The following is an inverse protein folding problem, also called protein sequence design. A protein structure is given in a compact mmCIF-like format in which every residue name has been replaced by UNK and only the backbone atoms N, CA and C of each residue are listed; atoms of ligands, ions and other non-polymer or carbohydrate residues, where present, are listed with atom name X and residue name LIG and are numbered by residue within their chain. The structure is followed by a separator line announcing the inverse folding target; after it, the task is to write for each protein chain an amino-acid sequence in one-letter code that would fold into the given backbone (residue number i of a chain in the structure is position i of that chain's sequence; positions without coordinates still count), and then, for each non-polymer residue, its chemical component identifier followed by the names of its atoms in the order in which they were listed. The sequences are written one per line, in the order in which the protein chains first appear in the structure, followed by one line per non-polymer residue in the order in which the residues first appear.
data_IF_666545420017
#
_entry.id   IF_666545420017
#
_cell.length_a   1.000
_cell.length_b   1.000
_cell.length_c   1.000
_cell.angle_alpha   90.00
_cell.angle_beta   90.00
_cell.angle_gamma   90.00
#
_symmetry.space_group_name_H-M   'P 1'
#
loop_
_entity.id
_entity.type
_entity.pdbx_description
1 polymer ?
#
# COMPACT_ATOMS: atom_id res chain seq x y z
N UNK A 1 7.23 -8.83 29.83
CA UNK A 1 6.47 -7.63 29.10
C UNK A 1 6.99 -7.75 27.44
N UNK A 2 6.13 -7.07 26.65
CA UNK A 2 6.42 -6.72 25.68
C UNK A 2 7.15 -5.38 25.65
N UNK A 3 7.97 -5.25 24.80
CA UNK A 3 9.23 -3.88 24.71
C UNK A 3 8.48 -2.38 24.15
N UNK A 4 8.43 -1.40 24.60
CA UNK A 4 8.27 -0.25 23.89
C UNK A 4 7.30 -0.52 22.13
N UNK A 5 8.85 -1.44 21.58
CA UNK A 5 8.90 -1.37 19.76
C UNK A 5 7.47 -2.57 19.83
N UNK A 6 7.37 -3.83 20.65
CA UNK A 6 6.57 -4.22 20.33
C UNK A 6 5.41 -3.98 20.52
N UNK A 7 5.11 -2.92 21.24
CA UNK A 7 3.74 -2.92 21.74
C UNK A 7 3.84 -1.53 20.39
N UNK A 8 4.27 -0.74 19.95
CA UNK A 8 4.11 0.03 18.94
C UNK A 8 3.70 -0.99 17.63
N UNK A 9 4.39 -2.30 17.24
CA UNK A 9 4.36 -2.95 16.55
C UNK A 9 3.09 -3.62 16.65
N UNK A 10 2.67 -3.89 17.66
CA UNK A 10 0.87 -4.19 17.76
C UNK A 10 0.17 -3.61 17.29
N UNK A 11 0.05 -2.23 18.24
CA UNK A 11 -0.82 -0.71 17.93
C UNK A 11 -0.87 -0.85 16.49
N UNK A 12 0.23 -0.70 15.48
CA UNK A 12 0.30 -0.42 14.14
C UNK A 12 -0.22 -1.66 13.46
N UNK A 13 -0.46 -2.81 13.67
CA UNK A 13 -1.16 -4.16 13.32
C UNK A 13 0.18 -5.05 12.58
N UNK A 14 1.27 -4.80 12.82
CA UNK A 14 2.38 -5.56 12.52
C UNK A 14 2.37 -6.91 12.88
N UNK A 15 1.63 -7.24 13.92
CA UNK A 15 1.73 -8.77 14.55
C UNK A 15 0.06 -8.86 13.97
N UNK A 16 0.07 -9.43 12.99
CA UNK A 16 -1.09 -9.83 12.37
C UNK A 16 -1.34 -12.06 12.87
N UNK A 17 -2.43 -12.03 13.79
CA UNK A 17 -2.96 -13.06 14.09
C UNK A 17 -3.10 -14.24 13.00
N UNK A 18 -3.04 -15.17 13.26
CA UNK A 18 -2.87 -16.38 11.71
C UNK A 18 -4.02 -16.32 11.29
N UNK A 19 -5.38 -16.11 12.00
CA UNK A 19 -6.63 -16.36 11.12
C UNK A 19 -6.98 -14.93 10.65
N UNK A 20 -6.46 -14.05 10.41
CA UNK A 20 -6.16 -12.78 9.64
C UNK A 20 -5.70 -12.79 8.40
N UNK A 21 -4.76 -14.07 8.37
CA UNK A 21 -4.26 -13.99 7.11
C UNK A 21 -5.12 -14.55 6.06
N UNK A 22 -5.65 -15.11 6.58
CA UNK A 22 -7.03 -15.79 5.37
C UNK A 22 -7.47 -14.85 4.64
N UNK A 23 -7.49 -13.64 5.32
CA UNK A 23 -8.44 -12.55 4.03
C UNK A 23 -7.31 -12.23 3.10
N UNK A 24 -6.10 -12.08 3.56
CA UNK A 24 -4.92 -11.95 2.45
C UNK A 24 -4.45 -13.47 1.54
N UNK A 25 -5.44 -14.24 2.11
CA UNK A 25 -4.79 -15.44 1.34
C UNK A 25 -6.36 -15.61 -0.29
N UNK A 26 -7.58 -15.02 0.76
CA UNK A 26 -8.29 -15.03 -0.59
C UNK A 26 -8.69 -13.85 -0.86
N UNK A 27 -7.74 -12.83 -0.57
CA UNK A 27 -7.78 -11.46 -2.32
C UNK A 27 -7.05 -12.34 -3.08
N UNK A 28 -7.77 -12.29 -4.56
CA UNK A 28 -7.42 -13.25 -5.27
C UNK A 28 -6.65 -11.90 -6.28
N UNK A 29 -6.52 -11.13 -6.07
CA UNK A 29 -6.28 -9.89 -6.85
C UNK A 29 -4.40 -9.36 -6.36
N UNK A 30 -3.98 -9.74 -5.02
CA UNK A 30 -2.85 -9.64 -4.32
C UNK A 30 -2.42 -11.04 -4.72
N UNK A 31 -2.83 -12.34 -4.35
CA UNK A 31 -2.35 -13.45 -4.88
C UNK A 31 -2.27 -13.79 -6.40
N UNK A 32 -3.02 -13.63 -7.38
CA UNK A 32 -2.26 -13.47 -8.36
C UNK A 32 -1.47 -12.47 -9.22
N UNK A 33 -1.30 -11.53 -8.55
CA UNK A 33 -0.09 -10.26 -8.59
C UNK A 33 1.27 -10.83 -8.49
N UNK A 34 0.90 -11.49 -6.99
CA UNK A 34 2.16 -11.89 -6.84
C UNK A 34 2.73 -12.73 -7.18
N UNK A 35 1.93 -14.05 -7.76
CA UNK A 35 2.34 -15.32 -8.16
C UNK A 35 2.83 -14.78 -9.41
N UNK A 36 2.27 -13.88 -10.31
CA UNK A 36 2.65 -13.62 -11.36
C UNK A 36 4.19 -13.06 -11.73
N UNK A 37 4.15 -11.85 -10.97
CA UNK A 37 5.19 -11.19 -10.63
C UNK A 37 6.49 -11.76 -10.22
N UNK A 38 6.51 -12.76 -9.36
CA UNK A 38 7.90 -13.74 -8.60
C UNK A 38 7.68 -14.73 -9.72
N UNK A 39 6.64 -15.54 -10.62
CA UNK A 39 6.82 -16.59 -11.57
C UNK A 39 7.86 -15.44 -12.95
N UNK A 40 7.42 -14.32 -13.26
CA UNK A 40 8.25 -13.47 -14.28
C UNK A 40 9.50 -13.10 -13.58
N UNK A 41 9.73 -12.46 -12.34
CA UNK A 41 10.91 -12.31 -12.00
C UNK A 41 12.35 -13.47 -11.57
N UNK A 42 11.64 -14.51 -10.71
CA UNK A 42 12.20 -15.39 -10.22
C UNK A 42 13.25 -16.33 -11.08
N UNK A 43 14.22 -16.41 -11.83
CA UNK A 43 14.26 -17.57 -12.38
C UNK A 43 14.89 -19.09 -12.54
N UNK A 44 15.38 -19.93 -12.74
CA UNK A 44 15.87 -21.05 -12.51
C UNK A 44 17.01 -20.94 -11.97
N UNK A 45 17.08 -21.74 -10.59
CA UNK A 45 18.39 -21.89 -9.40
C UNK A 45 18.65 -20.27 -9.23
N UNK A 46 17.80 -19.17 -8.92
CA UNK A 46 17.83 -17.97 -8.42
C UNK A 46 18.04 -18.49 -6.67
N UNK A 47 18.03 -17.47 -5.76
CA UNK A 47 18.32 -17.49 -4.66
C UNK A 47 16.80 -15.78 -3.93
N UNK A 48 16.18 -16.41 -3.06
CA UNK A 48 15.32 -15.40 -3.03
C UNK A 48 15.16 -14.86 -1.57
N UNK A 49 15.03 -13.72 -1.11
CA UNK A 49 14.67 -13.40 0.33
C UNK A 49 13.67 -12.95 0.18
N UNK A 50 12.71 -13.67 1.26
CA UNK A 50 11.14 -12.70 1.59
C UNK A 50 11.40 -11.95 3.19
N UNK A 51 11.03 -10.84 2.97
CA UNK A 51 11.21 -9.78 4.34
C UNK A 51 9.45 -9.83 5.17
N UNK A 52 9.35 -10.62 6.14
CA UNK A 52 7.90 -10.39 6.16
C UNK A 52 7.42 -11.72 5.81
N UNK A 53 7.21 -12.58 5.71
CA UNK A 53 7.30 -13.96 4.97
C UNK A 53 5.72 -14.36 6.00
N UNK A 54 4.94 -13.78 6.68
CA UNK A 54 3.92 -14.70 7.31
C UNK A 54 3.26 -16.08 6.68
N UNK A 55 2.93 -15.94 6.36
CA UNK A 55 2.28 -17.72 6.39
C UNK A 55 2.89 -18.53 5.32
N UNK A 56 4.02 -18.00 4.31
CA UNK A 56 5.04 -18.66 3.84
C UNK A 56 4.32 -18.90 1.98
N UNK A 57 3.69 -17.84 1.84
CA UNK A 57 3.09 -18.21 0.67
C UNK A 57 3.99 -17.47 -0.77
N UNK A 58 4.50 -16.33 -0.35
CA UNK A 58 4.86 -15.81 -1.49
C UNK A 58 6.59 -16.71 -1.92
N UNK A 59 6.98 -16.38 -0.35
CA UNK A 59 7.98 -17.96 -0.98
C UNK A 59 7.96 -19.27 -1.00
N UNK A 60 7.04 -19.56 -1.03
CA UNK A 60 5.87 -21.06 -1.24
C UNK A 60 6.16 -20.67 -3.08
N UNK A 61 5.49 -19.89 -3.85
CA UNK A 61 5.52 -19.28 -5.31
C UNK A 61 6.84 -19.54 -5.72
N UNK A 62 7.87 -18.60 -4.76
CA UNK A 62 9.25 -18.26 -5.14
C UNK A 62 9.94 -20.01 -5.65
N UNK A 63 9.63 -20.93 -4.51
CA UNK A 63 11.00 -21.86 -4.65
C UNK A 63 10.57 -23.06 -5.71
N UNK A 64 9.18 -22.75 -6.40
CA UNK A 64 9.02 -23.21 -7.16
C UNK A 64 9.79 -23.01 -8.66
N UNK A 65 10.28 -22.26 -8.68
CA UNK A 65 11.88 -21.81 -9.63
C UNK A 65 13.09 -21.78 -8.81
N UNK A 66 13.02 -20.93 -8.07
CA UNK A 66 14.10 -20.78 -6.64
C UNK A 66 14.96 -22.02 -6.33
N UNK A 67 16.32 -22.19 -6.30
CA UNK A 67 16.98 -23.18 -5.46
C UNK A 67 17.17 -23.06 -4.27
N UNK A 68 16.64 -21.53 -3.44
CA UNK A 68 16.64 -21.66 -2.26
C UNK A 68 15.69 -20.20 -2.22
N UNK A 69 15.13 -20.39 -1.56
CA UNK A 69 14.37 -19.14 -0.82
C UNK A 69 14.72 -18.75 1.18
N UNK A 70 14.75 -17.86 1.38
CA UNK A 70 15.18 -17.44 2.84
C UNK A 70 13.62 -16.51 3.13
N UNK A 71 12.84 -17.18 4.33
CA UNK A 71 11.62 -16.92 4.81
C UNK A 71 11.71 -16.14 5.82
N UNK A 72 11.26 -14.56 5.98
CA UNK A 72 11.78 -14.02 7.58
C UNK A 72 11.06 -14.21 7.83
N UNK A 73 10.62 -13.82 9.06
CA UNK A 73 9.24 -13.48 10.08
C UNK A 73 9.47 -13.52 11.57
N UNK A 74 9.07 -12.15 12.01
CA UNK A 74 9.08 -11.99 13.13
C UNK A 74 8.52 -12.48 14.88
N UNK A 75 7.35 -13.09 13.94
CA UNK A 75 6.14 -13.43 14.65
C UNK A 75 6.67 -14.65 15.00
N UNK A 76 6.81 -15.45 16.44
CA UNK A 76 7.59 -16.96 16.72
C UNK A 76 5.60 -17.57 16.28
N UNK A 77 4.90 -17.23 16.44
CA UNK A 77 3.63 -18.29 15.97
C UNK A 77 2.97 -18.54 14.89
N UNK A 78 3.65 -17.42 14.16
CA UNK A 78 3.74 -17.51 12.58
C UNK A 78 4.70 -18.05 11.73
N UNK A 79 5.78 -17.81 12.05
CA UNK A 79 7.64 -19.04 11.95
C UNK A 79 6.70 -20.22 12.23
N UNK A 80 6.19 -20.70 12.93
CA UNK A 80 5.60 -22.16 13.49
C UNK A 80 4.52 -22.63 12.29
N UNK A 81 3.57 -21.72 11.82
CA UNK A 81 2.67 -21.98 11.16
C UNK A 81 3.17 -22.04 9.57
N UNK A 82 3.92 -21.15 9.35
CA UNK A 82 4.61 -21.13 8.14
C UNK A 82 5.17 -22.20 7.94
N UNK A 83 5.97 -23.07 8.85
CA UNK A 83 6.98 -24.03 8.97
C UNK A 83 6.36 -24.89 8.37
N UNK A 84 4.80 -25.16 9.08
CA UNK A 84 3.98 -26.41 8.73
C UNK A 84 3.05 -26.28 7.75
N UNK A 85 2.64 -24.80 6.95
CA UNK A 85 1.81 -24.88 5.98
C UNK A 85 2.84 -25.35 4.53
N UNK A 86 4.57 -24.82 5.20
CA UNK A 86 5.20 -25.32 3.56
C UNK A 86 5.82 -26.29 3.66
N UNK A 87 6.07 -27.36 5.02
CA UNK A 87 5.82 -28.95 4.85
C UNK A 87 4.49 -29.44 4.44
N UNK A 88 3.46 -29.06 4.20
CA UNK A 88 2.53 -29.35 3.40
C UNK A 88 2.55 -29.42 1.97
N UNK A 89 3.16 -28.52 1.08
CA UNK A 89 3.09 -28.11 0.46
C UNK A 89 4.29 -28.95 -0.66
N UNK A 90 4.30 -28.83 -1.85
CA UNK A 90 5.59 -29.29 -2.90
C UNK A 90 6.65 -28.19 -2.59
N UNK A 91 7.70 -28.05 -2.97
CA UNK A 91 9.01 -27.43 -2.99
C UNK A 91 9.42 -26.75 -1.93
N UNK A 92 8.12 -27.05 -0.68
CA UNK A 92 8.25 -26.28 0.81
C UNK A 92 9.73 -26.64 1.41
N UNK A 93 10.00 -27.60 1.41
CA UNK A 93 11.31 -28.00 1.61
C UNK A 93 13.06 -26.85 1.30
N UNK A 94 12.71 -26.18 0.54
CA UNK A 94 13.36 -24.96 -0.55
C UNK A 94 13.19 -24.04 0.48
N UNK A 95 12.33 -23.69 0.95
CA UNK A 95 12.22 -22.27 1.66
C UNK A 95 12.67 -22.51 3.38
N UNK A 96 13.46 -22.21 3.81
CA UNK A 96 14.63 -21.47 5.05
C UNK A 96 13.32 -20.61 5.74
N UNK A 97 12.31 -21.44 6.51
CA UNK A 97 11.82 -19.79 7.45
C UNK A 97 12.80 -19.49 8.62
N UNK A 98 13.02 -18.21 8.69
CA UNK A 98 13.82 -17.82 9.51
C UNK A 98 13.14 -16.76 10.43
N UNK A 99 13.77 -17.21 11.99
CA UNK A 99 12.93 -16.37 12.64
C UNK A 99 13.72 -15.27 12.87
N UNK A 100 13.80 -13.97 12.57
CA UNK A 100 13.94 -12.63 12.82
C UNK A 100 13.53 -11.69 12.41
N UNK A 101 13.99 -10.10 13.03
CA UNK A 101 13.36 -8.93 12.25
C UNK A 101 14.16 -8.46 11.07
N UNK A 102 13.07 -8.62 10.36
CA UNK A 102 13.43 -7.94 8.91
C UNK A 102 14.30 -6.89 8.82
N UNK A 103 14.43 -5.70 10.06
CA UNK A 103 14.85 -4.71 10.03
C UNK A 103 16.07 -4.64 10.38
N UNK A 104 16.76 -6.12 10.39
CA UNK A 104 18.49 -6.50 11.25
C UNK A 104 18.91 -7.57 10.26
N UNK A 105 17.98 -8.57 9.71
CA UNK A 105 18.30 -9.56 8.98
C UNK A 105 19.07 -9.31 7.75
N UNK A 106 20.01 -9.53 7.50
CA UNK A 106 20.75 -10.02 5.99
C UNK A 106 20.74 -12.05 5.77
N UNK A 107 20.76 -12.05 4.61
CA UNK A 107 21.01 -13.22 3.84
C UNK A 107 22.63 -13.69 4.15
N UNK A 108 22.65 -14.80 4.52
CA UNK A 108 24.55 -15.21 4.34
C UNK A 108 25.59 -15.11 3.30
N UNK A 109 24.67 -14.82 2.09
CA UNK A 109 25.47 -14.93 0.65
C UNK A 109 24.30 -13.93 -0.01
N UNK A 110 24.71 -13.63 -1.18
CA UNK A 110 23.86 -12.19 -2.02
C UNK A 110 22.85 -13.22 -2.60
N UNK A 111 21.66 -12.25 -2.78
CA UNK A 111 20.21 -13.19 -3.55
C UNK A 111 19.56 -12.38 -4.79
N UNK A 112 19.17 -13.25 -5.84
CA UNK A 112 18.69 -12.75 -6.82
C UNK A 112 17.45 -11.56 -6.97
N UNK A 113 16.40 -11.70 -5.80
CA UNK A 113 14.91 -11.03 -5.65
C UNK A 113 14.88 -11.17 -4.10
N UNK A 114 14.33 -9.83 -3.76
CA UNK A 114 13.75 -9.35 -2.35
C UNK A 114 12.28 -9.65 -2.81
N UNK A 115 11.58 -9.98 -2.01
CA UNK A 115 10.56 -9.93 -1.63
C UNK A 115 9.70 -9.28 -0.84
N UNK A 116 9.15 -8.87 -0.54
CA UNK A 116 8.64 -7.53 0.44
C UNK A 116 7.33 -7.16 0.34
N UNK A 117 6.20 -7.86 1.08
CA UNK A 117 4.68 -7.65 1.58
C UNK A 117 4.34 -6.90 2.34
N UNK A 118 4.91 -5.67 3.03
CA UNK A 118 4.41 -5.13 4.17
C UNK A 118 3.34 -3.53 3.87
N UNK A 119 2.92 -4.26 2.95
CA UNK A 119 1.95 -3.13 2.82
C UNK A 119 1.04 -2.62 3.29
N UNK A 120 0.53 -1.58 3.54
CA UNK A 120 -0.92 -0.49 3.54
C UNK A 120 -1.21 0.46 2.60
N UNK A 121 -2.64 1.00 2.70
CA UNK A 121 -2.55 1.90 1.88
C UNK A 121 -1.96 3.77 1.92
N UNK A 122 -1.36 4.08 1.50
CA UNK A 122 -0.59 5.12 1.42
C UNK A 122 0.92 4.83 2.14
N UNK A 123 0.86 3.21 2.23
CA UNK A 123 2.37 3.39 3.24
C UNK A 123 2.10 3.56 4.42
N UNK A 124 1.30 3.28 4.82
CA UNK A 124 1.31 3.73 6.66
C UNK A 124 1.25 2.49 7.00
N UNK A 125 1.12 2.89 8.67
CA UNK A 125 1.30 1.47 9.38
C UNK A 125 2.54 0.81 9.47
N UNK A 126 2.59 -0.40 7.71
CA UNK A 126 3.76 -1.54 7.79
C UNK A 126 4.80 -0.29 7.57
N UNK A 127 5.82 -0.88 7.64
CA UNK A 127 7.17 -0.57 7.39
C UNK A 127 8.39 -0.44 6.16
N UNK A 128 7.32 -0.99 5.11
CA UNK A 128 8.44 -1.50 3.83
C UNK A 128 9.39 -0.72 3.28
N UNK A 129 9.06 0.37 3.55
CA UNK A 129 10.12 1.15 3.09
C UNK A 129 11.38 1.48 4.10
N UNK A 130 11.01 1.61 5.21
CA UNK A 130 11.59 1.84 6.15
C UNK A 130 12.78 0.25 5.86
N UNK A 131 12.11 -0.74 6.18
CA UNK A 131 12.74 -2.14 6.25
C UNK A 131 13.81 -2.16 4.68
N UNK A 132 13.38 -2.01 3.28
CA UNK A 132 13.79 -2.30 2.28
C UNK A 132 14.87 -1.19 2.71
N UNK A 133 14.79 0.00 2.62
CA UNK A 133 16.09 1.39 2.82
C UNK A 133 17.10 0.97 3.81
N UNK A 134 16.67 0.16 4.71
CA UNK A 134 17.56 -0.69 5.57
C UNK A 134 18.27 -1.38 5.12
N UNK A 135 17.89 -2.73 4.55
CA UNK A 135 18.15 -3.75 3.67
C UNK A 135 19.50 -2.69 2.75
N UNK A 136 19.05 -2.38 1.46
CA UNK A 136 20.01 -1.86 0.81
C UNK A 136 21.30 -1.42 1.04
N UNK A 137 21.37 -0.75 2.48
CA UNK A 137 22.34 -0.09 3.15
C UNK A 137 23.20 -1.16 3.38
N UNK A 138 22.53 -1.92 4.74
CA UNK A 138 23.54 -3.03 4.80
C UNK A 138 23.76 -4.47 3.82
N UNK A 139 23.20 -4.51 2.96
CA UNK A 139 23.45 -5.31 1.67
C UNK A 139 24.71 -4.83 0.99
N UNK A 140 24.67 -3.61 0.54
CA UNK A 140 25.71 -3.14 -0.35
C UNK A 140 26.97 -2.94 0.75
N UNK A 141 26.79 -2.37 2.28
CA UNK A 141 27.71 -2.31 3.20
C UNK A 141 28.36 -4.09 3.21
N UNK A 142 27.75 -5.13 2.77
CA UNK A 142 28.26 -6.31 3.47
C UNK A 142 28.97 -7.00 1.92
N UNK A 143 28.14 -6.68 0.41
CA UNK A 143 28.61 -7.85 -0.63
C UNK A 143 28.65 -6.88 -1.65
N UNK A 144 28.85 -5.23 -1.60
CA UNK A 144 29.32 -4.15 -2.54
C UNK A 144 28.48 -4.30 -3.75
N UNK A 145 27.39 -4.91 -4.13
CA UNK A 145 26.09 -4.70 -4.90
C UNK A 145 26.71 -5.71 -6.18
N UNK A 146 25.38 -5.80 -6.99
CA UNK A 146 24.41 -5.01 -7.22
C UNK A 146 23.22 -5.30 -6.24
N UNK A 147 22.45 -4.48 -6.15
CA UNK A 147 21.19 -4.31 -5.50
C UNK A 147 20.02 -5.55 -6.16
N UNK A 148 19.53 -6.75 -5.50
CA UNK A 148 18.51 -7.53 -6.24
C UNK A 148 17.46 -7.29 -6.49
N UNK A 149 16.57 -7.88 -6.82
CA UNK A 149 15.33 -6.99 -7.64
C UNK A 149 14.29 -7.09 -6.87
N UNK A 150 13.29 -6.18 -6.36
CA UNK A 150 12.71 -5.45 -5.29
C UNK A 150 11.53 -6.32 -6.06
N UNK A 151 10.51 -6.80 -5.19
CA UNK A 151 9.38 -7.29 -5.65
C UNK A 151 8.67 -6.88 -4.09
N UNK A 152 7.53 -5.77 -4.17
CA UNK A 152 7.19 -4.87 -5.53
C UNK A 152 8.59 -3.95 -5.92
N UNK A 153 8.54 -3.35 -7.45
CA UNK A 153 9.97 -2.75 -8.10
C UNK A 153 9.33 -1.14 -7.55
N UNK A 154 7.97 -0.99 -7.51
CA UNK A 154 7.86 0.46 -7.39
C UNK A 154 6.12 0.86 -6.70
N UNK A 155 5.67 2.17 -6.23
CA UNK A 155 4.64 2.03 -5.70
C UNK A 155 4.23 3.72 -6.17
N UNK A 156 2.81 3.83 -6.72
CA UNK A 156 2.15 4.98 -6.77
C UNK A 156 0.96 5.21 -6.14
N UNK A 157 0.85 6.14 -5.33
CA UNK A 157 0.01 6.69 -4.46
C UNK A 157 -0.96 8.05 -4.66
N UNK A 158 -2.01 7.94 -4.57
CA UNK A 158 -2.75 8.88 -5.19
C UNK A 158 -3.78 9.25 -3.90
N UNK A 159 -4.49 10.51 -4.19
CA UNK A 159 -5.55 11.14 -3.21
C UNK A 159 -6.70 11.62 -4.62
N UNK A 160 -8.16 11.39 -3.71
CA UNK A 160 -9.27 12.11 -4.54
C UNK A 160 -10.51 12.25 -3.30
N UNK A 161 -10.68 13.95 -3.61
CA UNK A 161 -11.65 14.34 -3.09
C UNK A 161 -12.86 13.52 -2.85
N UNK A 162 -13.94 13.10 -2.01
CA UNK A 162 -14.68 12.26 -2.13
C UNK A 162 -16.01 13.14 -1.32
N UNK A 163 -17.40 12.84 -1.83
CA UNK A 163 -18.48 13.31 -0.90
C UNK A 163 -19.01 11.13 -0.07
N UNK A 164 -18.68 10.86 1.47
CA UNK A 164 -19.27 10.09 1.70
C UNK A 164 -20.61 10.11 2.38
N UNK A 165 -20.45 8.74 2.54
CA UNK A 165 -22.55 8.19 3.50
C UNK A 165 -21.67 7.71 4.63
N UNK A 166 -21.89 8.41 5.73
CA UNK A 166 -21.30 7.88 7.27
C UNK A 166 -22.90 7.74 8.07
N UNK A 167 -23.55 7.63 7.38
CA UNK A 167 -25.15 7.30 8.21
C UNK A 167 -25.31 5.73 8.10
N UNK A 168 -25.28 5.31 9.52
CA UNK A 168 -25.71 4.03 9.62
C UNK A 168 -26.90 3.37 10.23
N UNK A 169 -28.36 3.31 9.53
CA UNK A 169 -29.37 3.21 10.03
C UNK A 169 -29.60 4.83 10.77
N UNK A 170 -29.65 6.02 10.76
CA UNK A 170 -29.36 7.45 11.60
C UNK A 170 -28.63 7.33 12.31
N UNK A 171 -27.29 6.93 12.43
CA UNK A 171 -26.51 6.65 13.21
C UNK A 171 -25.26 7.56 12.42
N UNK A 172 -24.99 8.43 12.86
CA UNK A 172 -23.94 8.90 11.94
C UNK A 172 -22.29 8.98 12.70
N UNK A 173 -21.68 8.42 11.80
CA UNK A 173 -20.24 8.14 12.24
C UNK A 173 -19.66 7.88 11.21
N UNK A 174 -18.48 9.09 11.37
CA UNK A 174 -17.61 9.24 10.27
C UNK A 174 -15.81 8.68 10.79
N UNK A 175 -15.90 7.58 10.16
CA UNK A 175 -14.83 6.75 10.61
C UNK A 175 -13.96 6.32 9.38
N UNK A 176 -13.09 5.67 9.51
CA UNK A 176 -11.95 5.46 8.14
C UNK A 176 -13.04 4.38 7.80
N UNK A 177 -13.00 4.14 6.13
CA UNK A 177 -13.53 2.69 5.53
C UNK A 177 -12.50 2.21 4.51
N UNK A 178 -12.50 1.10 4.92
CA UNK A 178 -11.75 0.51 3.76
C UNK A 178 -12.61 -0.60 2.44
N UNK A 179 -12.59 0.25 0.92
CA UNK A 179 -13.36 0.01 0.13
C UNK A 179 -12.48 -0.51 -1.10
N UNK A 180 -13.10 -2.00 -1.28
CA UNK A 180 -12.77 -2.96 -2.00
C UNK A 180 -12.59 -1.84 -3.62
N UNK A 181 -11.69 -2.54 -4.41
CA UNK A 181 -11.68 -1.18 -5.70
C UNK A 181 -12.43 -1.97 -6.86
N UNK A 182 -12.98 -2.65 -7.07
CA UNK A 182 -13.84 -3.30 -8.00
C UNK A 182 -15.32 -3.33 -7.80
N UNK A 183 -15.54 -2.49 -6.90
CA UNK A 183 -17.20 -2.79 -5.89
C UNK A 183 -17.78 -1.06 -6.07
N UNK A 184 -18.83 -0.74 -6.88
CA UNK A 184 -19.45 0.06 -6.79
C UNK A 184 -20.21 0.74 -5.53
N UNK A 185 -19.71 1.69 -4.64
CA UNK A 185 -20.53 2.11 -3.64
C UNK A 185 -21.48 2.91 -3.74
N UNK A 186 -22.72 2.66 -3.38
CA UNK A 186 -23.56 3.78 -3.98
C UNK A 186 -23.48 5.56 -2.50
N UNK A 187 -23.00 4.74 -1.65
CA UNK A 187 -22.65 6.18 -0.70
C UNK A 187 -21.36 6.76 -0.99
N UNK A 188 -20.89 5.98 -2.21
CA UNK A 188 -19.40 7.30 -2.40
C UNK A 188 -19.61 7.80 -3.69
N UNK A 189 -19.20 9.65 -3.78
CA UNK A 189 -19.46 10.28 -4.82
C UNK A 189 -18.36 10.87 -5.43
N UNK A 190 -17.33 10.60 -5.95
CA UNK A 190 -16.19 10.94 -6.56
C UNK A 190 -16.24 12.61 -6.78
N UNK A 191 -15.86 13.56 -6.34
CA UNK A 191 -15.60 14.89 -6.64
C UNK A 191 -14.51 15.62 -7.69
N UNK A 192 -13.71 14.75 -8.00
CA UNK A 192 -12.66 15.17 -8.83
C UNK A 192 -12.01 13.91 -9.11
N UNK A 193 -10.99 14.00 -10.12
CA UNK A 193 -10.09 12.82 -10.68
C UNK A 193 -9.08 12.78 -9.89
N UNK A 194 -8.91 11.41 -9.24
CA UNK A 194 -7.40 11.21 -8.43
C UNK A 194 -6.00 12.20 -8.86
N UNK A 195 -5.38 12.83 -7.86
CA UNK A 195 -4.18 13.35 -7.96
C UNK A 195 -3.25 12.55 -7.24
N UNK A 196 -1.91 11.99 -8.15
CA UNK A 196 -0.98 11.25 -7.70
C UNK A 196 -0.02 12.34 -6.77
N UNK A 197 0.32 11.72 -5.69
CA UNK A 197 1.29 12.54 -4.80
C UNK A 197 2.82 12.21 -4.40
N UNK A 198 2.85 11.13 -4.72
CA UNK A 198 3.97 10.15 -4.46
C UNK A 198 4.06 8.96 -5.10
N UNK A 199 5.72 8.95 -6.30
CA UNK A 199 5.75 7.42 -6.35
C UNK A 199 7.02 7.04 -5.67
N UNK A 200 7.23 5.55 -5.62
CA UNK A 200 8.46 4.72 -4.83
C UNK A 200 8.82 4.44 -6.00
N UNK A 201 10.36 4.39 -6.09
CA UNK A 201 10.77 3.43 -7.22
C UNK A 201 12.07 2.40 -5.84
N UNK A 202 11.41 1.33 -5.35
CA UNK A 202 12.33 0.47 -4.45
C UNK A 202 14.28 0.25 -4.97
N UNK A 203 14.49 0.46 -6.69
CA UNK A 203 15.25 0.71 -6.83
C UNK A 203 16.28 1.50 -7.11
N UNK A 204 15.94 2.84 -5.81
CA UNK A 204 16.41 4.24 -5.56
C UNK A 204 16.53 4.33 -4.04
N UNK A 205 17.35 5.32 -3.61
CA UNK A 205 16.67 5.43 -2.60
C UNK A 205 15.59 6.68 -2.36
N UNK A 206 14.71 5.77 -1.45
CA UNK A 206 13.38 6.61 -0.68
C UNK A 206 13.18 7.33 0.13
N UNK A 207 12.37 8.33 0.10
CA UNK A 207 12.29 9.36 1.87
C UNK A 207 11.00 8.80 2.60
N UNK A 208 11.39 8.79 3.77
CA UNK A 208 10.13 8.47 4.85
C UNK A 208 9.06 9.40 4.85
N UNK A 209 9.34 10.41 4.48
CA UNK A 209 7.92 11.57 4.57
C UNK A 209 7.47 12.10 3.42
N UNK A 210 6.29 11.77 3.57
CA UNK A 210 5.15 12.32 2.59
C UNK A 210 4.75 13.88 2.46
N UNK A 211 4.90 14.78 1.80
CA UNK A 211 4.52 16.01 2.38
C UNK A 211 3.85 16.64 0.82
N UNK A 212 2.32 17.05 1.10
CA UNK A 212 1.97 17.25 -0.69
C UNK A 212 0.92 18.42 -0.32
N UNK A 213 1.10 19.09 -1.01
CA UNK A 213 -0.33 20.17 -1.69
C UNK A 213 -0.20 20.36 -2.72
N UNK A 214 -2.08 19.93 -3.35
CA UNK A 214 -2.22 20.19 -4.21
C UNK A 214 -3.64 20.92 -4.88
N UNK A 215 -3.95 20.86 -5.55
CA UNK A 215 -5.56 21.44 -5.67
C UNK A 215 -5.64 20.56 -6.93
N UNK A 216 -7.68 20.76 -7.25
CA UNK A 216 -8.63 19.90 -7.51
C UNK A 216 -9.40 21.14 -7.63
N UNK A 217 -9.83 20.61 -9.42
CA UNK A 217 -11.16 21.21 -9.97
C UNK A 217 -11.99 20.30 -9.40
N UNK A 218 -13.25 20.71 -8.77
CA UNK A 218 -14.25 20.11 -8.61
C UNK A 218 -15.23 19.69 -9.91
N UNK A 219 -15.83 18.53 -9.96
CA UNK A 219 -16.58 18.33 -11.30
C UNK A 219 -17.90 18.01 -10.89
N UNK A 220 -18.35 18.50 -10.00
CA UNK A 220 -19.81 18.23 -9.64
C UNK A 220 -20.01 19.10 -7.96
N UNK A 221 -21.09 19.79 -8.08
CA UNK A 221 -21.73 19.86 -6.63
C UNK A 221 -22.20 18.79 -5.57
N UNK A 222 -21.55 19.00 -4.58
CA UNK A 222 -21.37 17.92 -3.36
C UNK A 222 -20.87 18.44 -2.42
N UNK A 223 -20.57 18.09 -0.98
CA UNK A 223 -20.29 18.48 0.00
C UNK A 223 -18.31 17.48 0.11
N UNK A 224 -17.41 17.71 -0.16
CA UNK A 224 -16.23 17.08 0.20
C UNK A 224 -16.04 17.06 1.81
N UNK A 225 -16.79 15.75 2.57
CA UNK A 225 -16.52 15.37 3.37
C UNK A 225 -15.56 14.17 4.01
N UNK A 226 -14.49 13.69 2.82
CA UNK A 226 -13.67 12.77 2.43
C UNK A 226 -12.72 12.65 1.82
N UNK A 227 -12.03 12.13 2.01
CA UNK A 227 -10.28 12.07 1.08
C UNK A 227 -10.11 10.43 0.48
N UNK A 228 -10.30 9.95 -0.25
CA UNK A 228 -10.19 8.89 -0.74
C UNK A 228 -8.42 8.07 -0.94
N UNK A 229 -7.53 7.60 -0.34
CA UNK A 229 -6.23 7.45 -0.71
C UNK A 229 -6.23 6.11 -1.22
N UNK A 230 -5.16 6.37 -2.37
CA UNK A 230 -5.07 4.78 -3.32
C UNK A 230 -3.79 4.62 -3.57
N UNK A 231 -3.53 2.98 -3.49
CA UNK A 231 -1.81 2.89 -3.42
C UNK A 231 -2.06 1.52 -4.58
N UNK A 232 -1.03 2.18 -6.06
CA UNK A 232 -1.17 1.35 -6.56
C UNK A 232 0.29 0.07 -6.41
N UNK A 233 0.51 -1.17 -6.39
CA UNK A 233 1.49 -1.35 -6.27
C UNK A 233 2.61 -1.85 -7.65
N UNK A 234 3.25 -2.12 -8.18
CA UNK A 234 3.71 -2.39 -9.70
C UNK A 234 4.74 -3.68 -8.89
N UNK A 235 4.36 -4.71 -8.91
CA UNK A 235 4.73 -6.11 -8.42
C UNK A 235 6.16 -6.01 -9.51
N UNK A 236 6.26 -6.15 -10.38
CA UNK A 236 7.26 -6.31 -11.54
C UNK A 236 6.77 -5.20 -12.78
N UNK A 237 8.03 -4.92 -13.48
CA UNK A 237 7.83 -3.82 -15.25
C UNK A 237 7.91 -5.30 -16.08
N UNK A 238 7.57 -5.34 -17.19
CA UNK A 238 7.86 -6.17 -18.16
C UNK A 238 7.95 -5.60 -19.48
N UNK A 239 9.35 -4.90 -19.06
CA UNK A 239 9.94 -4.04 -20.25
C UNK A 239 9.22 -4.37 -21.98
N UNK A 240 10.06 -6.07 -21.95
CA UNK A 240 9.55 -6.48 -23.19
C UNK A 240 8.07 -6.13 -23.83
N UNK A 241 6.90 -6.02 -22.87
CA UNK A 241 6.01 -5.81 -23.52
C UNK A 241 5.62 -4.52 -23.16
N UNK A 242 6.23 -3.62 -22.67
CA UNK A 242 5.67 -2.18 -22.09
C UNK A 242 4.65 -2.55 -21.00
N UNK A 243 4.46 -3.39 -19.96
CA UNK A 243 3.35 -3.37 -19.05
C UNK A 243 4.01 -3.91 -18.21
N UNK A 244 2.89 -3.48 -16.70
CA UNK A 244 3.41 -3.64 -15.97
C UNK A 244 2.45 -4.75 -15.14
N UNK A 245 2.78 -5.86 -14.07
CA UNK A 245 2.25 -6.65 -13.01
C UNK A 245 1.69 -5.94 -11.86
N UNK A 246 0.45 -5.66 -11.52
CA UNK A 246 -0.25 -4.55 -10.93
C UNK A 246 -0.91 -5.55 -9.67
N UNK A 247 -0.86 -5.00 -8.14
CA UNK A 247 -2.06 -4.95 -7.66
C UNK A 247 -2.33 -3.91 -6.76
N UNK A 248 -3.49 -3.19 -6.87
CA UNK A 248 -4.33 -2.24 -6.19
C UNK A 248 -4.97 -2.42 -5.35
N UNK A 249 -4.00 -2.02 -3.70
CA UNK A 249 -4.79 -2.32 -2.28
C UNK A 249 -6.21 -1.58 -2.41
N UNK A 250 -7.01 -2.20 -1.38
CA UNK A 250 -8.64 -1.65 -1.05
C UNK A 250 -8.35 0.14 -1.28
N UNK A 251 -8.87 1.04 -1.19
CA UNK A 251 -9.16 2.51 -1.26
C UNK A 251 -9.75 2.54 0.10
N UNK A 252 -8.77 3.40 0.97
CA UNK A 252 -8.74 4.03 2.43
C UNK A 252 -9.51 5.68 2.15
N UNK A 253 -11.26 5.28 2.57
CA UNK A 253 -11.91 6.73 2.70
C UNK A 253 -11.70 6.95 3.99
N UNK A 254 -11.00 8.41 3.89
CA UNK A 254 -10.29 9.20 5.60
C UNK A 254 -11.20 10.46 5.66
N UNK A 255 -12.39 10.37 6.24
CA UNK A 255 -12.92 11.69 6.90
C UNK A 255 -12.44 12.88 7.21
N UNK A 256 -12.43 13.52 6.61
CA UNK A 256 -12.53 15.09 7.00
C UNK A 256 -12.86 15.22 8.16
N UNK A 257 -12.22 16.36 9.32
CA UNK A 257 -12.46 16.97 10.46
C UNK A 257 -13.58 17.83 10.07
N UNK A 258 -13.73 18.76 9.11
CA UNK A 258 -14.84 19.80 8.43
C UNK A 258 -15.33 19.65 7.17
N UNK A 259 -15.89 19.29 7.05
CA UNK A 259 -16.67 18.83 5.59
C UNK A 259 -16.47 20.37 4.80
N UNK A 260 -16.00 20.03 3.51
CA UNK A 260 -16.09 21.76 2.86
C UNK A 260 -17.35 21.23 1.65
N UNK A 261 -18.43 22.52 1.30
CA UNK A 261 -19.35 22.46 0.52
C UNK A 261 -18.83 23.11 -0.90
N UNK A 262 -19.18 22.41 -1.89
CA UNK A 262 -18.12 22.54 -2.95
C UNK A 262 -19.36 22.56 -4.34
N UNK A 263 -18.86 23.10 -5.21
CA UNK A 263 -19.52 23.35 -6.61
C UNK A 263 -18.79 22.96 -7.76
N UNK A 264 -19.04 22.75 -8.58
CA UNK A 264 -18.83 22.26 -9.97
C UNK A 264 -17.90 23.54 -10.22
N UNK A 265 -16.43 23.60 -10.61
CA UNK A 265 -15.47 24.36 -11.22
C UNK A 265 -15.07 25.04 -10.02
N UNK A 266 -15.66 24.58 -8.48
CA UNK A 266 -14.86 25.47 -7.66
C UNK A 266 -13.55 24.63 -7.58
N UNK A 267 -12.77 25.48 -6.58
CA UNK A 267 -11.00 25.08 -6.87
C UNK A 267 -10.93 24.83 -5.48
N UNK A 268 -10.75 23.31 -5.07
CA UNK A 268 -10.25 22.77 -4.00
C UNK A 268 -8.67 22.49 -3.01
N UNK A 269 -8.29 23.14 -2.28
CA UNK A 269 -7.02 23.15 -2.18
C UNK A 269 -7.09 21.76 -0.84
N UNK A 270 -5.83 20.92 -1.53
CA UNK A 270 -5.50 20.16 -0.41
C UNK A 270 -4.35 20.09 0.33
N UNK A 271 -3.77 19.48 1.42
CA UNK A 271 -2.63 19.21 2.21
C UNK A 271 -2.38 18.36 3.02
N UNK A 272 -1.68 17.41 3.14
CA UNK A 272 -1.44 16.80 4.16
C UNK A 272 0.55 16.72 4.32
N UNK A 273 0.54 15.95 5.47
CA UNK A 273 2.08 15.13 6.11
C UNK A 273 2.31 14.02 6.57
N UNK A 274 2.67 13.28 6.57
CA UNK A 274 2.87 11.70 7.61
C UNK A 274 4.39 11.29 6.99
N UNK A 275 4.71 10.21 7.58
CA UNK A 275 5.68 9.30 7.65
C UNK A 275 5.07 7.96 7.32
N UNK A 276 6.26 7.18 6.54
CA UNK A 276 5.91 5.57 6.17
C UNK A 276 5.66 5.15 7.23
N UNK A 277 5.09 4.34 7.06
CA UNK A 277 4.85 3.26 8.14
C UNK A 277 4.30 3.95 9.68
N UNK A 278 3.54 5.46 9.72
CA UNK A 278 2.95 6.10 10.68
C UNK A 278 1.56 5.51 10.50
N UNK A 279 0.67 6.17 11.74
CA UNK A 279 -0.67 6.03 12.14
C UNK A 279 -1.36 6.22 10.95
N UNK A 280 -2.35 6.25 10.58
CA UNK A 280 -3.98 6.36 10.34
C UNK A 280 -4.15 8.00 10.55
N UNK A 281 -4.21 7.90 11.80
CA UNK A 281 -4.32 9.21 12.86
C UNK A 281 -3.37 10.40 12.80
N UNK A 282 -2.03 10.04 12.28
CA UNK A 282 -1.10 11.09 11.95
C UNK A 282 -1.54 12.00 10.53
N UNK A 283 -1.81 11.40 9.67
CA UNK A 283 -2.55 11.68 8.30
C UNK A 283 -3.64 12.84 8.91
N UNK A 284 -4.75 11.82 9.35
CA UNK A 284 -5.82 12.52 9.58
C UNK A 284 -5.67 13.85 9.82
N UNK A 285 -4.63 14.16 11.22
CA UNK A 285 -3.95 14.93 12.18
C UNK A 285 -3.65 16.28 11.01
N UNK A 286 -3.11 16.15 9.96
CA UNK A 286 -2.28 16.88 8.91
C UNK A 286 -3.15 17.15 7.83
N UNK A 287 -4.28 16.19 7.72
CA UNK A 287 -5.09 16.87 6.66
C UNK A 287 -6.01 17.85 6.39
N UNK A 288 -5.92 18.60 5.58
CA UNK A 288 -6.56 20.08 5.46
C UNK A 288 -7.14 20.45 4.04
N UNK A 289 -7.99 20.68 3.69
CA UNK A 289 -8.89 21.10 2.61
C UNK A 289 -10.29 22.19 2.66
N UNK A 290 -9.67 23.05 1.39
CA UNK A 290 -10.32 24.28 1.39
C UNK A 290 -10.71 24.78 0.41
N UNK A 291 -12.19 25.57 -0.17
CA UNK A 291 -12.01 26.22 -1.46
C UNK A 291 -10.69 27.38 -1.46
N UNK A 292 -10.15 27.12 -2.58
CA UNK A 292 -9.53 28.23 -2.98
C UNK A 292 -9.71 29.24 -3.81
N UNK A 293 -10.64 29.01 -4.89
CA UNK A 293 -11.57 29.67 -5.72
C UNK A 293 -12.50 28.94 -5.73
N UNK A 294 -14.07 30.23 -5.87
CA UNK A 294 -14.87 29.83 -6.47
C UNK A 294 -15.14 30.20 -7.75
N UNK A 295 -16.24 28.74 -8.09
CA UNK A 295 -16.10 29.01 -9.68
C UNK A 295 -17.26 30.48 -9.69
N UNK A 296 -16.55 31.50 -10.44
CA UNK A 296 -17.50 32.63 -10.74
C UNK A 296 -18.97 31.85 -11.74
N UNK A 297 -20.42 32.62 -10.76
CA UNK A 297 -21.36 32.58 -11.54
C UNK A 297 -21.34 33.61 -13.09
N UNK A 298 -21.53 32.29 -13.99
CA UNK A 298 -21.75 32.76 -15.03
C UNK A 298 -22.97 33.41 -15.08
N UNK A 299 -23.36 34.75 -15.52
CA UNK A 299 -24.71 35.44 -15.77
C UNK A 299 -25.33 34.38 -16.35
N UNK A 300 -26.78 33.54 -16.09
CA UNK A 300 -27.73 33.32 -16.46
C UNK A 300 -27.91 34.28 -18.01
N UNK A 301 -27.29 33.70 -19.24
CA UNK A 301 -27.55 34.19 -20.21
C UNK A 301 -29.03 34.29 -20.12
N UNK A 302 -29.68 35.43 -20.71
CA UNK A 302 -31.13 35.22 -20.72
C UNK A 302 -31.17 35.51 -21.89
N UNK A 303 -31.83 33.98 -22.59
CA UNK A 303 -31.84 33.96 -24.51
C UNK A 303 -33.60 34.28 -24.45
N UNK A 304 -33.68 36.11 -24.57
CA UNK A 304 -34.82 35.85 -24.73
C UNK A 304 -35.47 34.90 -25.68
N UNK A 305 -36.52 34.66 -25.21
CA UNK A 305 -37.90 33.94 -25.85
C UNK A 305 -38.26 34.89 -26.95
N UNK A 306 -37.86 34.71 -28.15
CA UNK A 306 -38.53 35.80 -29.18
C UNK A 306 -39.90 34.96 -29.38
N UNK A 307 -41.05 35.78 -29.55
CA UNK A 307 -42.49 35.28 -30.14
C UNK A 307 -41.98 35.68 -31.96
#
# INVERSE_FOLDING_TARGET
MLNEREIESCYLGQFIPVHYHHNMLMDQNRMHGFKSAIDYAVKPGAKVLELGGGTGVLSWFAAAKADKVYCVEFNPDMVKEARKMLALNPNGEKVEVVHADAFEYLPPEPVDVVICEMIHVGMLREKQVEVIESFKRRYTERFGGPLPVFLPEAVIMAVQPLQQEYDFEGFYAPIVQFQETNVIYPGTVELAQPAVYSIIDFNQPNDLTYAWQGKFVVERNGEINAMRFVTKNILAVVSERSTTIDWLNHYMTLPLATPVKAREGDVLQVSFQYRAGGSIPSLQASLRAEILYEAALQPASYVPAFA
#
